data_IF_891125285694
#
_entry.id   IF_891125285694
#
_cell.length_a   1.000
_cell.length_b   1.000
_cell.length_c   1.000
_cell.angle_alpha   90.00
_cell.angle_beta   90.00
_cell.angle_gamma   90.00
#
_symmetry.space_group_name_H-M   'P 1'
#
loop_
_entity.id
_entity.type
_entity.pdbx_description
1 polymer ?
#
# COMPACT_ATOMS: atom_id res chain seq x y z
N UNK A 1 16.12 -33.49 -62.51
CA UNK A 1 16.81 -33.97 -61.54
C UNK A 1 18.06 -33.54 -61.78
N UNK A 2 18.20 -32.59 -60.79
CA UNK A 2 19.89 -32.06 -60.36
C UNK A 2 20.16 -31.71 -58.98
N UNK A 3 20.73 -32.24 -58.14
CA UNK A 3 22.50 -32.10 -58.13
C UNK A 3 22.14 -31.30 -56.85
N UNK A 4 23.15 -31.72 -55.71
CA UNK A 4 23.79 -30.74 -54.56
C UNK A 4 24.97 -30.06 -55.11
N UNK A 5 24.85 -29.23 -54.15
CA UNK A 5 25.98 -28.21 -54.62
C UNK A 5 26.09 -28.00 -53.16
N UNK A 6 27.76 -27.72 -53.21
CA UNK A 6 28.76 -27.50 -52.28
C UNK A 6 28.89 -26.08 -51.87
N UNK A 7 29.72 -25.47 -50.74
CA UNK A 7 30.15 -24.04 -50.89
C UNK A 7 31.42 -24.43 -49.84
N UNK A 8 32.51 -23.93 -50.31
CA UNK A 8 34.03 -23.27 -49.57
C UNK A 8 34.21 -21.74 -50.23
N UNK A 9 35.09 -21.58 -49.25
CA UNK A 9 35.80 -20.28 -49.78
C UNK A 9 35.76 -19.12 -49.02
N UNK A 10 36.64 -18.35 -48.12
CA UNK A 10 37.32 -17.51 -48.72
C UNK A 10 38.28 -17.44 -47.59
N UNK A 11 39.93 -17.11 -47.77
CA UNK A 11 41.18 -16.85 -47.11
C UNK A 11 41.37 -15.29 -47.05
N UNK A 12 42.13 -14.85 -46.45
CA UNK A 12 43.23 -14.32 -46.44
C UNK A 12 43.31 -12.74 -45.62
N UNK A 13 44.87 -12.31 -44.85
CA UNK A 13 46.01 -12.46 -45.49
C UNK A 13 46.95 -12.07 -43.97
N UNK A 14 47.76 -13.53 -44.70
CA UNK A 14 49.58 -12.87 -43.80
C UNK A 14 50.21 -11.58 -44.07
N UNK A 15 50.76 -10.88 -43.54
CA UNK A 15 52.09 -10.20 -43.67
C UNK A 15 53.47 -10.24 -42.66
N UNK A 16 54.01 -10.73 -43.50
CA UNK A 16 55.79 -10.97 -42.60
C UNK A 16 56.34 -10.25 -42.64
N UNK A 17 57.44 -9.66 -41.38
CA UNK A 17 58.56 -8.86 -41.16
C UNK A 17 59.22 -9.12 -40.58
N UNK A 18 60.43 -9.24 -40.52
CA UNK A 18 61.39 -10.05 -40.59
C UNK A 18 62.17 -9.64 -38.67
N UNK A 19 62.80 -10.84 -38.16
CA UNK A 19 63.78 -11.41 -37.43
C UNK A 19 64.57 -10.35 -36.82
N UNK A 20 64.92 -10.68 -35.08
CA UNK A 20 66.21 -11.02 -34.66
C UNK A 20 66.55 -11.80 -33.36
N UNK A 21 67.32 -12.37 -33.30
CA UNK A 21 67.77 -13.37 -32.22
C UNK A 21 67.60 -13.28 -30.59
N UNK A 22 67.70 -12.96 -29.64
CA UNK A 22 68.42 -14.92 -29.17
C UNK A 22 67.70 -15.20 -27.98
N UNK A 23 67.60 -16.17 -27.67
CA UNK A 23 67.17 -16.91 -25.93
C UNK A 23 67.60 -15.75 -24.89
N UNK A 24 66.56 -15.76 -23.71
CA UNK A 24 67.09 -15.58 -21.77
C UNK A 24 65.84 -16.80 -21.66
N UNK A 25 66.38 -17.68 -21.12
CA UNK A 25 65.67 -18.56 -20.36
C UNK A 25 65.53 -17.68 -19.10
N UNK A 26 64.06 -17.49 -18.63
CA UNK A 26 63.61 -17.32 -17.58
C UNK A 26 61.78 -17.37 -16.67
N UNK A 27 62.18 -18.17 -15.59
CA UNK A 27 60.88 -18.56 -15.16
C UNK A 27 59.60 -18.24 -14.89
N UNK A 28 58.49 -18.89 -15.39
CA UNK A 28 57.18 -18.27 -15.55
C UNK A 28 56.71 -18.70 -13.53
N UNK A 29 56.62 -17.58 -13.23
CA UNK A 29 56.33 -17.12 -12.06
C UNK A 29 54.80 -17.27 -11.72
N UNK A 30 54.18 -17.72 -10.93
CA UNK A 30 52.60 -17.88 -11.50
C UNK A 30 51.75 -16.73 -11.23
N UNK A 31 50.98 -17.06 -11.91
CA UNK A 31 49.92 -16.31 -12.67
C UNK A 31 49.21 -15.58 -11.46
N UNK A 32 48.69 -14.26 -11.59
CA UNK A 32 48.16 -13.65 -10.52
C UNK A 32 46.72 -13.91 -10.82
N UNK A 33 45.99 -14.10 -9.71
CA UNK A 33 44.64 -14.36 -9.59
C UNK A 33 43.68 -13.69 -10.54
N UNK A 34 42.69 -13.94 -11.28
CA UNK A 34 42.09 -12.72 -11.81
C UNK A 34 41.68 -12.02 -10.65
N UNK A 35 40.79 -10.33 -11.41
CA UNK A 35 40.40 -9.50 -10.32
C UNK A 35 38.88 -10.29 -10.23
N UNK A 36 38.96 -9.86 -8.62
CA UNK A 36 37.31 -10.22 -8.33
C UNK A 36 36.66 -9.93 -8.90
N UNK A 37 35.04 -10.57 -9.30
CA UNK A 37 34.02 -10.10 -10.54
C UNK A 37 33.87 -8.59 -9.54
N UNK A 38 33.03 -7.67 -10.35
CA UNK A 38 32.80 -6.76 -9.73
C UNK A 38 31.26 -6.91 -8.65
N UNK A 39 31.56 -6.21 -7.42
CA UNK A 39 30.68 -6.00 -6.89
C UNK A 39 28.45 -6.42 -7.42
N UNK A 40 28.32 -7.08 -6.68
CA UNK A 40 26.19 -6.87 -7.78
C UNK A 40 25.93 -5.59 -7.64
N UNK A 41 25.64 -5.16 -8.01
CA UNK A 41 24.79 -3.68 -7.83
C UNK A 41 24.12 -3.78 -7.15
N UNK A 42 24.66 -3.07 -5.76
CA UNK A 42 24.01 -2.43 -4.89
C UNK A 42 22.27 -2.11 -5.13
N UNK A 43 21.60 -2.80 -4.35
CA UNK A 43 19.85 -2.92 -4.59
C UNK A 43 19.71 -1.10 -4.13
N UNK A 44 19.49 -0.34 -5.07
CA UNK A 44 19.01 1.05 -4.56
C UNK A 44 17.84 0.85 -4.52
N UNK A 45 17.33 0.80 -3.43
CA UNK A 45 15.82 0.31 -3.13
C UNK A 45 15.44 1.90 -3.34
N UNK A 46 14.26 1.52 -4.39
CA UNK A 46 13.44 2.72 -4.68
C UNK A 46 12.44 3.08 -3.71
N UNK A 47 11.88 3.39 -3.64
CA UNK A 47 10.80 3.34 -2.52
C UNK A 47 9.24 2.61 -3.60
N UNK A 48 8.09 2.70 -3.06
CA UNK A 48 6.95 2.19 -3.12
C UNK A 48 6.41 3.22 -4.39
N UNK A 49 6.06 2.69 -5.74
CA UNK A 49 5.46 4.00 -6.69
C UNK A 49 4.41 3.54 -7.59
N UNK A 50 3.56 4.25 -7.52
CA UNK A 50 2.58 4.43 -8.86
C UNK A 50 2.72 4.72 -10.25
N UNK A 51 2.44 3.60 -11.13
CA UNK A 51 2.30 3.20 -12.71
C UNK A 51 0.64 3.24 -13.22
N UNK A 52 0.45 4.47 -13.67
CA UNK A 52 -0.77 4.55 -13.70
C UNK A 52 -1.43 3.98 -13.17
N UNK A 53 -2.41 2.62 -13.24
CA UNK A 53 -3.64 2.22 -11.98
C UNK A 53 -3.09 1.44 -11.00
N UNK A 54 -1.47 0.99 -11.30
CA UNK A 54 -0.82 -0.41 -10.44
C UNK A 54 0.08 0.42 -9.64
N UNK A 55 -0.06 -0.42 -8.33
CA UNK A 55 1.09 0.01 -7.60
C UNK A 55 2.00 -1.09 -7.42
N UNK A 56 3.67 -0.54 -7.59
CA UNK A 56 4.51 -1.10 -7.52
C UNK A 56 5.51 -1.13 -6.25
N UNK A 57 6.25 -2.13 -5.82
CA UNK A 57 7.00 -2.46 -4.76
C UNK A 57 8.32 -1.88 -5.13
N UNK A 58 9.40 -1.81 -4.65
CA UNK A 58 10.49 -1.36 -4.66
C UNK A 58 11.53 -1.71 -5.32
N UNK A 59 11.20 -3.47 -6.00
CA UNK A 59 11.45 -4.24 -6.52
C UNK A 59 10.75 -4.17 -8.15
N UNK A 60 9.78 -3.24 -8.57
CA UNK A 60 9.02 -3.12 -9.44
C UNK A 60 8.22 -4.15 -10.08
N UNK A 61 7.58 -5.23 -9.01
CA UNK A 61 6.39 -5.81 -9.14
C UNK A 61 5.45 -5.51 -8.99
N UNK A 62 4.30 -5.54 -8.89
CA UNK A 62 2.91 -5.68 -9.01
C UNK A 62 2.54 -5.84 -7.43
N UNK A 63 2.36 -4.95 -6.47
CA UNK A 63 2.00 -5.06 -5.49
C UNK A 63 0.44 -4.95 -5.16
N UNK A 64 0.08 -6.03 -4.58
CA UNK A 64 -1.76 -5.86 -4.60
C UNK A 64 -2.47 -5.93 -3.03
N UNK A 65 -2.57 -4.98 -2.48
CA UNK A 65 -2.79 -5.13 -0.41
C UNK A 65 -4.08 -5.75 -0.50
N UNK A 66 -3.80 -7.07 0.12
CA UNK A 66 -4.72 -8.26 0.85
C UNK A 66 -4.75 -7.92 2.35
N UNK A 67 -5.07 -6.77 2.96
CA UNK A 67 -4.64 -6.05 4.45
C UNK A 67 -6.09 -6.15 5.26
N UNK A 68 -5.58 -5.41 5.78
CA UNK A 68 -6.49 -5.15 7.75
C UNK A 68 -5.91 -3.75 8.46
N UNK A 69 -7.01 -3.48 8.58
CA UNK A 69 -6.72 -2.05 9.56
C UNK A 69 -6.51 -3.00 11.57
N UNK A 70 -5.88 -1.68 11.80
CA UNK A 70 -4.75 -1.80 12.95
C UNK A 70 -4.90 -1.16 13.72
N UNK A 71 -5.63 -0.68 15.58
CA UNK A 71 -6.02 0.37 15.98
C UNK A 71 -4.68 0.67 16.85
N UNK A 72 -3.44 0.83 16.18
CA UNK A 72 -2.40 1.09 17.14
C UNK A 72 -2.16 1.92 18.22
N UNK A 73 -2.86 3.47 17.35
CA UNK A 73 -2.94 4.43 18.75
C UNK A 73 -3.72 4.41 19.69
N UNK A 74 -5.45 3.50 19.78
CA UNK A 74 -5.76 3.69 20.42
C UNK A 74 -5.52 2.05 21.73
N UNK A 75 -4.55 1.17 20.94
CA UNK A 75 -4.68 0.09 21.93
C UNK A 75 -3.29 -0.35 21.87
N UNK A 76 -2.13 0.98 22.34
CA UNK A 76 -0.56 0.79 21.94
C UNK A 76 0.03 -0.93 22.71
N UNK A 77 -0.87 -1.39 23.63
CA UNK A 77 -0.17 -2.72 24.21
C UNK A 77 -0.40 -4.09 23.65
N UNK A 78 -1.27 -3.80 22.84
CA UNK A 78 -2.10 -4.94 22.17
C UNK A 78 -2.49 -5.49 20.91
N UNK A 79 -1.92 -4.62 20.02
CA UNK A 79 -1.83 -4.35 18.55
C UNK A 79 -0.82 -5.56 17.95
N UNK A 80 0.43 -5.81 18.44
CA UNK A 80 1.51 -5.97 18.08
C UNK A 80 1.07 -7.81 17.41
N UNK A 81 0.36 -8.45 18.72
CA UNK A 81 0.03 -9.86 18.30
C UNK A 81 -0.76 -9.89 17.10
N UNK A 82 -1.32 -8.96 17.19
CA UNK A 82 -2.70 -8.87 15.89
C UNK A 82 -2.32 -8.65 14.18
N UNK A 83 -0.57 -7.86 14.02
CA UNK A 83 -0.01 -7.81 13.13
C UNK A 83 0.90 -9.49 12.70
N UNK A 84 1.19 -10.27 13.61
CA UNK A 84 1.61 -11.52 13.86
C UNK A 84 0.28 -12.46 13.27
N UNK A 85 -1.06 -12.00 13.75
CA UNK A 85 -1.76 -13.57 13.41
C UNK A 85 -2.17 -13.33 12.01
N UNK A 86 -2.74 -11.88 11.92
CA UNK A 86 -3.11 -11.33 10.46
C UNK A 86 -2.17 -11.90 9.18
N UNK A 87 -0.59 -11.10 9.02
CA UNK A 87 0.26 -11.95 8.62
C UNK A 87 0.19 -13.29 8.72
N UNK A 88 -0.29 -14.69 8.90
CA UNK A 88 0.26 -15.90 9.04
C UNK A 88 -0.96 -15.97 8.59
N UNK A 89 -2.09 -14.99 8.30
CA UNK A 89 -3.54 -15.69 7.25
C UNK A 89 -3.06 -15.11 5.92
N UNK A 90 -1.82 -14.79 5.94
CA UNK A 90 -1.89 -14.51 4.93
C UNK A 90 -1.81 -12.82 3.84
N UNK A 91 -2.31 -11.91 5.32
CA UNK A 91 -2.27 -10.54 5.15
C UNK A 91 -1.14 -9.46 4.84
N UNK A 92 -0.45 -9.36 3.84
CA UNK A 92 0.08 -8.41 3.59
C UNK A 92 0.39 -7.19 3.61
N UNK A 93 -0.32 -6.44 3.81
CA UNK A 93 -0.35 -4.74 4.25
C UNK A 93 -1.63 -4.44 5.53
N UNK A 94 -0.77 -3.55 6.23
CA UNK A 94 -1.32 -3.35 7.84
C UNK A 94 -1.67 -1.67 7.72
N UNK A 95 -2.65 -1.23 7.43
CA UNK A 95 -3.31 0.46 7.70
C UNK A 95 -3.41 0.38 9.38
N UNK A 96 -2.29 1.41 10.09
CA UNK A 96 -2.19 1.39 11.38
C UNK A 96 -2.77 2.65 11.41
N UNK A 97 -4.05 2.94 12.03
CA UNK A 97 -4.84 3.96 12.90
C UNK A 97 -3.46 4.85 13.73
N UNK A 98 -3.78 6.18 13.46
CA UNK A 98 -2.77 6.68 13.97
C UNK A 98 -3.80 8.02 14.66
N UNK A 99 -3.08 8.84 15.45
CA UNK A 99 -3.67 10.52 16.07
C UNK A 99 -2.83 11.35 15.87
N UNK A 100 -2.98 12.24 15.62
CA UNK A 100 -1.88 13.93 16.35
C UNK A 100 -2.12 13.70 17.57
N UNK A 101 -3.11 13.55 18.07
CA UNK A 101 -2.76 13.59 19.59
C UNK A 101 -4.55 13.21 20.10
N UNK A 102 -4.96 12.77 21.23
CA UNK A 102 -5.64 12.73 22.45
C UNK A 102 -5.85 13.96 23.47
N UNK A 103 -6.87 14.84 23.12
CA UNK A 103 -6.97 15.32 24.75
C UNK A 103 -6.43 14.92 26.40
N UNK A 104 -6.35 13.81 26.49
CA UNK A 104 -5.97 13.33 27.53
C UNK A 104 -4.62 12.56 27.11
N UNK A 105 -3.97 12.14 26.65
CA UNK A 105 -2.94 11.15 26.34
C UNK A 105 -3.06 10.81 25.00
N UNK A 106 -1.57 10.92 24.27
CA UNK A 106 -1.12 10.49 23.12
C UNK A 106 0.17 9.21 23.44
N UNK A 107 0.56 7.97 22.79
CA UNK A 107 1.32 6.91 22.91
C UNK A 107 2.56 7.95 21.75
N UNK A 108 3.67 7.98 22.70
CA UNK A 108 4.75 8.18 21.83
C UNK A 108 5.60 7.73 20.91
N UNK A 109 5.99 8.38 19.87
CA UNK A 109 6.55 7.79 18.60
C UNK A 109 7.22 7.05 18.61
N UNK A 110 7.56 6.07 19.91
CA UNK A 110 8.31 5.09 20.11
C UNK A 110 7.37 3.85 19.62
N UNK A 111 6.19 4.08 20.01
CA UNK A 111 5.08 3.08 19.80
C UNK A 111 4.93 2.84 18.30
N UNK A 112 4.80 4.33 17.26
CA UNK A 112 4.83 4.33 16.30
C UNK A 112 5.98 3.56 15.25
N UNK A 113 7.14 3.65 15.50
CA UNK A 113 8.30 3.49 15.51
C UNK A 113 8.10 1.40 15.43
N UNK A 114 8.15 0.98 16.48
CA UNK A 114 7.91 -0.23 17.00
C UNK A 114 6.78 -0.60 16.29
N UNK A 115 5.77 -0.10 15.46
CA UNK A 115 4.85 -0.81 15.00
C UNK A 115 4.90 -0.63 13.53
N UNK A 116 6.06 0.44 12.85
CA UNK A 116 6.00 0.35 11.57
C UNK A 116 7.45 -0.96 11.30
N UNK A 117 8.18 -1.48 12.51
CA UNK A 117 8.75 -2.04 12.51
C UNK A 117 8.62 -3.65 12.47
N UNK A 118 7.61 -3.59 13.51
CA UNK A 118 6.95 -5.40 13.61
C UNK A 118 5.99 -5.59 12.11
N UNK A 119 5.53 -4.25 11.55
CA UNK A 119 4.85 -4.61 9.95
C UNK A 119 6.38 -5.17 9.13
N UNK A 120 7.41 -4.49 9.07
CA UNK A 120 8.05 -4.96 8.26
C UNK A 120 8.85 -6.44 8.85
N UNK A 121 8.90 -6.63 9.98
CA UNK A 121 9.75 -7.82 9.89
C UNK A 121 8.48 -8.98 9.97
N UNK A 122 6.91 -9.19 10.10
CA UNK A 122 6.09 -9.77 9.58
C UNK A 122 5.30 -9.93 8.03
N UNK A 123 6.91 -9.15 7.60
CA UNK A 123 6.38 -8.63 5.97
C UNK A 123 4.78 -8.03 4.87
N UNK A 124 4.71 -7.16 6.17
CA UNK A 124 3.17 -6.31 6.10
C UNK A 124 4.13 -5.22 5.78
N UNK A 125 3.60 -4.49 4.22
CA UNK A 125 3.63 -3.07 3.94
C UNK A 125 2.92 -2.29 4.61
N UNK A 126 3.69 -1.17 5.48
CA UNK A 126 2.79 -0.56 6.43
C UNK A 126 2.08 0.67 5.69
N UNK A 127 0.87 1.33 6.32
CA UNK A 127 0.46 2.32 5.88
C UNK A 127 0.00 3.01 7.34
N UNK A 128 0.50 4.27 7.39
CA UNK A 128 0.34 5.14 8.55
C UNK A 128 -0.79 6.37 8.19
N UNK A 129 -2.20 6.18 9.04
CA UNK A 129 -3.23 7.28 8.13
C UNK A 129 -3.09 7.99 9.95
N UNK A 130 -3.95 9.36 9.72
CA UNK A 130 -4.64 10.27 10.75
C UNK A 130 -6.15 9.64 11.09
N UNK A 131 -6.32 9.40 12.19
CA UNK A 131 -7.86 9.45 12.17
C UNK A 131 -8.57 10.64 13.17
N UNK A 132 -7.45 11.61 13.37
CA UNK A 132 -8.56 13.14 13.90
C UNK A 132 -9.63 13.59 13.25
N UNK A 133 -9.52 13.60 11.92
CA UNK A 133 -10.05 14.27 11.04
C UNK A 133 -11.25 13.77 10.36
N UNK A 134 -11.66 12.46 10.69
CA UNK A 134 -12.74 11.69 10.11
C UNK A 134 -14.35 12.58 10.20
N UNK A 135 -15.35 12.85 9.02
CA UNK A 135 -15.53 13.67 9.15
C UNK A 135 -15.80 15.08 8.98
N UNK A 136 -14.76 15.65 9.52
CA UNK A 136 -14.01 17.14 9.28
C UNK A 136 -14.68 17.66 7.93
N UNK A 137 -14.89 19.04 7.82
CA UNK A 137 -15.35 19.78 6.51
C UNK A 137 -14.23 20.95 6.49
N UNK A 138 -13.63 21.18 7.42
CA UNK A 138 -12.85 22.09 7.72
C UNK A 138 -10.88 22.15 6.82
N UNK A 139 -10.72 23.08 5.81
CA UNK A 139 -9.15 22.46 5.46
C UNK A 139 -8.27 22.45 5.92
N UNK A 140 -8.30 23.05 7.58
CA UNK A 140 -7.18 23.35 8.32
C UNK A 140 -7.01 22.16 8.70
N UNK A 141 -7.96 20.77 8.62
CA UNK A 141 -7.93 19.67 9.18
C UNK A 141 -6.79 18.72 8.32
N UNK A 142 -6.62 18.89 6.80
CA UNK A 142 -5.93 18.57 6.24
C UNK A 142 -4.50 19.30 6.12
N UNK A 143 -4.26 20.29 6.53
CA UNK A 143 -3.41 21.32 6.92
C UNK A 143 -2.73 20.93 8.06
N UNK A 144 -3.15 20.16 8.95
CA UNK A 144 -2.67 20.07 10.17
C UNK A 144 -2.37 18.72 10.17
N UNK A 145 -2.95 17.58 9.59
CA UNK A 145 -2.12 16.19 9.17
C UNK A 145 -1.58 16.11 8.67
N UNK A 146 -1.13 17.17 7.21
CA UNK A 146 0.31 17.44 6.62
C UNK A 146 1.21 17.48 7.17
N UNK A 147 1.17 19.20 8.42
CA UNK A 147 2.23 19.36 9.32
C UNK A 147 2.43 18.39 10.29
N UNK A 148 1.90 17.27 10.87
CA UNK A 148 1.91 16.31 11.91
C UNK A 148 3.20 15.56 10.91
N UNK A 149 2.63 14.82 9.42
CA UNK A 149 3.33 13.98 8.97
C UNK A 149 5.05 14.84 8.19
N UNK A 150 5.35 16.28 8.39
CA UNK A 150 6.19 17.06 7.81
C UNK A 150 6.88 17.16 9.03
N UNK A 151 6.48 17.07 10.66
CA UNK A 151 7.46 17.60 11.75
C UNK A 151 8.41 16.44 11.52
N UNK A 152 9.53 17.37 11.60
CA UNK A 152 11.11 16.55 12.14
C UNK A 152 10.91 15.21 12.59
N UNK A 153 10.51 15.18 14.06
CA UNK A 153 10.70 14.23 14.64
C UNK A 153 10.21 12.91 14.19
N UNK A 154 8.59 13.29 13.20
CA UNK A 154 8.09 12.27 12.69
C UNK A 154 8.20 11.57 11.33
N UNK A 155 8.82 12.57 10.87
CA UNK A 155 9.57 12.62 9.53
C UNK A 155 10.58 11.60 9.95
N UNK A 156 11.63 11.70 11.06
CA UNK A 156 12.56 10.81 11.18
C UNK A 156 12.12 9.40 11.49
N UNK A 157 10.90 8.98 11.94
CA UNK A 157 10.48 7.92 11.87
C UNK A 157 10.47 7.37 10.99
N UNK A 158 9.54 8.07 9.80
CA UNK A 158 8.74 7.35 8.89
C UNK A 158 9.74 7.12 7.92
N UNK A 159 11.30 7.85 7.69
CA UNK A 159 12.49 7.54 6.57
C UNK A 159 13.10 6.48 7.00
N UNK A 160 13.24 5.83 8.11
CA UNK A 160 13.71 4.52 8.31
C UNK A 160 12.93 3.55 7.53
N UNK A 161 11.65 4.05 7.20
CA UNK A 161 10.77 2.46 6.28
C UNK A 161 10.34 3.68 4.65
N UNK A 162 11.00 4.37 4.26
CA UNK A 162 10.97 4.96 3.03
C UNK A 162 10.64 3.86 2.17
N UNK A 163 11.72 3.02 1.92
CA UNK A 163 10.99 2.10 1.08
C UNK A 163 9.75 1.08 0.99
N UNK A 164 9.22 0.61 1.60
CA UNK A 164 8.31 0.55 1.94
C UNK A 164 6.67 0.81 2.10
N UNK A 165 6.81 2.01 3.04
CA UNK A 165 6.07 2.50 3.88
C UNK A 165 4.97 3.10 2.75
N UNK A 166 3.49 3.56 2.94
CA UNK A 166 2.63 4.45 2.42
C UNK A 166 1.86 5.25 3.41
N UNK A 167 1.80 6.28 3.16
CA UNK A 167 0.87 7.59 3.95
C UNK A 167 0.05 8.04 3.63
N UNK A 168 -1.21 7.36 4.29
CA UNK A 168 -2.41 8.02 4.18
C UNK A 168 -2.95 9.31 4.84
N UNK A 169 -3.05 10.55 4.40
CA UNK A 169 -2.80 11.93 5.01
C UNK A 169 -3.96 11.81 6.60
N UNK A 170 -5.18 11.77 6.04
CA UNK A 170 -6.36 11.49 6.60
C UNK A 170 -7.03 10.61 6.77
N UNK A 171 -7.87 9.97 7.74
CA UNK A 171 -8.67 8.82 7.74
C UNK A 171 -9.91 9.75 6.89
N UNK A 172 -10.67 9.72 5.85
CA UNK A 172 -12.28 9.94 5.82
C UNK A 172 -12.42 11.34 6.10
N UNK A 173 -11.68 11.97 5.56
CA UNK A 173 -11.53 13.66 5.17
C UNK A 173 -13.12 14.48 4.50
N UNK A 174 -13.72 14.77 5.26
CA UNK A 174 -15.07 15.01 4.43
C UNK A 174 -16.11 14.43 5.26
N UNK A 175 -17.01 14.99 5.46
CA UNK A 175 -18.52 14.29 6.00
C UNK A 175 -19.46 14.76 4.80
N UNK A 176 -20.48 13.67 4.20
CA UNK A 176 -21.50 13.83 3.19
C UNK A 176 -21.74 15.45 2.85
N UNK A 177 -21.85 16.58 3.60
CA UNK A 177 -22.02 17.73 3.55
C UNK A 177 -20.66 18.30 2.40
N UNK A 178 -19.53 17.87 2.31
CA UNK A 178 -17.93 18.58 1.58
C UNK A 178 -18.12 17.76 0.46
N UNK A 179 -18.23 19.59 -0.57
CA UNK A 179 -18.52 19.19 -1.70
C UNK A 179 -17.02 18.73 -2.45
N UNK A 180 -17.01 17.45 -3.57
CA UNK A 180 -16.12 17.19 -3.93
C UNK A 180 -15.25 18.55 -4.77
N UNK A 181 -15.32 19.10 -5.01
CA UNK A 181 -14.62 20.22 -5.31
C UNK A 181 -13.57 20.98 -3.78
N UNK A 182 -14.65 21.43 -2.71
CA UNK A 182 -13.79 21.44 -1.89
C UNK A 182 -12.27 20.45 -1.20
N UNK A 183 -13.16 19.34 -1.34
CA UNK A 183 -12.07 17.78 -1.33
C UNK A 183 -10.60 18.10 -2.05
N UNK A 184 -10.98 18.51 -3.12
CA UNK A 184 -9.72 18.48 -4.34
C UNK A 184 -9.00 19.69 -3.34
N UNK A 185 -9.67 20.96 -3.35
CA UNK A 185 -8.82 22.12 -3.08
C UNK A 185 -7.70 22.09 -1.89
N UNK A 186 -8.35 21.32 -0.99
CA UNK A 186 -7.69 21.17 0.77
C UNK A 186 -6.49 20.14 -0.05
N UNK A 187 -6.93 18.72 -0.40
CA UNK A 187 -5.75 18.36 -0.90
C UNK A 187 -4.34 18.42 -1.75
N UNK A 188 -4.60 19.77 -2.93
CA UNK A 188 -3.55 19.89 -3.53
C UNK A 188 -2.30 20.73 -2.84
N UNK A 189 -2.68 21.88 -1.75
CA UNK A 189 -1.64 22.58 -1.19
C UNK A 189 -0.67 21.26 -0.11
N UNK A 190 -1.53 19.86 0.46
CA UNK A 190 -1.10 18.81 1.23
C UNK A 190 -0.03 18.28 0.39
N UNK A 191 -0.36 17.56 -0.47
CA UNK A 191 0.52 17.14 -2.02
C UNK A 191 1.20 17.63 -1.90
N UNK A 192 1.64 18.94 -2.18
CA UNK A 192 2.83 20.09 -2.76
C UNK A 192 3.75 20.12 -1.32
N UNK A 193 3.85 20.07 -0.19
CA UNK A 193 4.21 20.35 1.16
C UNK A 193 4.36 19.15 1.57
N UNK A 194 4.12 17.60 1.53
CA UNK A 194 4.56 16.00 1.35
C UNK A 194 5.57 16.14 0.23
N UNK A 195 5.66 16.62 -0.39
CA UNK A 195 6.76 16.29 -1.57
C UNK A 195 7.91 17.30 -0.88
N UNK A 196 7.47 18.67 -0.71
CA UNK A 196 8.56 19.94 -0.71
C UNK A 196 9.46 19.46 1.02
N UNK A 197 8.82 18.46 1.82
CA UNK A 197 9.65 17.90 2.87
C UNK A 197 10.36 16.54 2.72
N UNK A 198 10.33 16.41 1.30
CA UNK A 198 11.31 15.23 0.62
C UNK A 198 10.82 13.66 0.57
N UNK A 199 9.63 13.76 1.06
CA UNK A 199 8.89 12.46 1.33
C UNK A 199 8.31 11.70 -0.68
N UNK A 200 9.20 10.60 -0.55
CA UNK A 200 9.11 10.06 -2.04
C UNK A 200 8.47 9.07 -2.13
N UNK A 201 7.42 7.96 -1.12
CA UNK A 201 6.73 7.07 -1.08
C UNK A 201 5.21 7.60 -1.33
N UNK A 202 4.42 6.54 -1.84
CA UNK A 202 3.42 6.88 -2.40
C UNK A 202 2.62 7.41 -1.17
N UNK A 203 1.39 8.43 -1.65
CA UNK A 203 0.60 9.21 -0.76
C UNK A 203 -1.10 8.66 -0.99
N UNK A 204 -1.62 8.29 0.21
CA UNK A 204 -2.83 7.61 -0.04
C UNK A 204 -3.92 8.91 0.22
N UNK A 205 -4.89 9.16 -0.54
CA UNK A 205 -5.85 9.55 0.19
C UNK A 205 -7.32 9.19 -0.36
N UNK A 206 -7.84 9.59 0.85
CA UNK A 206 -9.58 8.78 0.92
C UNK A 206 -10.37 9.95 0.34
N UNK A 207 -11.18 8.82 -0.24
CA UNK A 207 -12.80 9.88 -0.74
C UNK A 207 -13.38 10.47 0.46
N UNK A 208 -13.79 12.05 -0.04
CA UNK A 208 -14.67 12.50 1.14
C UNK A 208 -15.95 11.72 1.56
N UNK A 209 -17.06 12.09 2.44
CA UNK A 209 -18.07 11.35 2.50
C UNK A 209 -17.66 10.08 3.52
N UNK A 210 -17.16 10.58 4.21
CA UNK A 210 -16.33 9.15 5.11
C UNK A 210 -15.87 8.47 4.57
N UNK A 211 -15.07 8.40 3.32
CA UNK A 211 -14.44 7.48 2.23
C UNK A 211 -15.52 6.55 1.20
N UNK A 212 -16.71 7.43 1.54
CA UNK A 212 -17.87 6.51 0.22
C UNK A 212 -17.92 7.36 -0.55
N UNK A 213 -18.08 8.82 -1.16
CA UNK A 213 -18.45 9.70 -1.90
C UNK A 213 -17.02 9.46 -2.99
N UNK A 214 -17.22 8.31 -3.98
CA UNK A 214 -16.08 8.01 -4.75
C UNK A 214 -15.76 8.62 -5.60
N UNK A 215 -16.90 9.11 -6.00
CA UNK A 215 -17.31 10.24 -7.37
C UNK A 215 -16.33 11.65 -7.38
N UNK A 216 -15.78 12.33 -5.84
CA UNK A 216 -14.83 13.17 -5.66
C UNK A 216 -13.15 12.25 -6.48
N UNK A 217 -13.04 11.20 -6.37
CA UNK A 217 -11.95 10.26 -7.18
C UNK A 217 -12.75 10.68 -8.28
N UNK A 218 -13.64 9.99 -9.32
CA UNK A 218 -13.79 10.16 -10.45
C UNK A 218 -13.91 11.43 -11.11
N UNK A 219 -14.06 12.54 -10.63
CA UNK A 219 -14.06 14.09 -10.77
C UNK A 219 -13.21 14.80 -11.12
N UNK A 220 -11.79 14.20 -9.79
CA UNK A 220 -11.21 15.31 -9.40
C UNK A 220 -9.34 14.44 -9.20
N UNK A 221 -9.46 13.54 -8.71
CA UNK A 221 -8.84 12.23 -8.91
C UNK A 221 -7.46 12.24 -10.04
N UNK A 222 -7.53 12.94 -11.27
CA UNK A 222 -6.26 13.22 -12.05
C UNK A 222 -5.71 15.29 -11.94
N UNK A 223 -6.51 15.46 -11.55
CA UNK A 223 -6.47 16.91 -10.72
C UNK A 223 -4.91 16.93 -9.94
N UNK A 224 -5.98 16.21 -8.58
CA UNK A 224 -4.68 16.11 -7.49
C UNK A 224 -3.28 14.92 -7.81
N UNK A 225 -3.45 13.71 -8.88
CA UNK A 225 -2.20 13.35 -9.44
C UNK A 225 -1.70 14.06 -10.92
N UNK A 226 -2.18 14.65 -11.06
CA UNK A 226 -1.34 16.12 -12.15
C UNK A 226 -0.38 17.09 -10.99
N UNK A 227 -1.40 17.30 -9.81
CA UNK A 227 -0.48 18.27 -8.78
C UNK A 227 0.61 17.47 -8.32
N UNK A 228 0.98 16.31 -7.95
CA UNK A 228 1.92 15.32 -7.31
C UNK A 228 3.18 15.04 -8.53
N UNK A 229 4.24 15.92 -8.28
CA UNK A 229 5.78 16.07 -9.44
C UNK A 229 6.17 14.41 -9.63
N UNK A 230 5.78 13.63 -8.50
CA UNK A 230 6.25 12.26 -8.89
C UNK A 230 5.05 11.11 -9.12
N UNK A 231 4.05 11.64 -9.57
CA UNK A 231 2.63 10.70 -9.94
C UNK A 231 2.18 9.80 -9.14
N UNK A 232 2.09 9.87 -7.66
CA UNK A 232 3.03 8.46 -6.47
C UNK A 232 1.55 8.89 -5.60
N UNK A 233 0.07 8.60 -6.14
CA UNK A 233 -0.84 8.99 -5.71
C UNK A 233 -1.48 7.64 -5.73
N UNK A 234 -2.15 7.03 -4.49
CA UNK A 234 -3.30 6.12 -4.10
C UNK A 234 -4.62 6.60 -3.65
N UNK A 235 -5.77 6.42 -4.12
CA UNK A 235 -6.86 6.65 -3.97
C UNK A 235 -7.44 5.64 -3.27
N UNK A 236 -8.09 5.91 -1.98
CA UNK A 236 -8.88 4.71 -1.56
C UNK A 236 -10.70 5.57 -1.20
N UNK A 237 -11.24 4.02 -1.53
CA UNK A 237 -12.77 4.38 -0.67
C UNK A 237 -12.88 3.33 0.19
N UNK A 238 -13.72 3.62 0.90
CA UNK A 238 -14.19 3.34 2.18
C UNK A 238 -15.50 2.64 1.64
N UNK A 239 -15.66 0.85 1.86
CA UNK A 239 -17.11 0.47 1.45
C UNK A 239 -18.33 -0.11 2.41
N UNK A 240 -18.82 0.74 2.82
CA UNK A 240 -20.01 0.59 4.11
C UNK A 240 -21.18 1.06 3.40
N UNK A 241 -22.13 1.67 3.65
CA UNK A 241 -23.58 2.06 3.63
C UNK A 241 -23.88 2.57 2.57
N UNK A 242 -22.95 3.02 1.61
CA UNK A 242 -23.21 3.46 0.42
C UNK A 242 -22.56 2.08 -0.53
N UNK A 243 -22.55 1.23 -0.35
CA UNK A 243 -22.24 -0.08 -1.00
C UNK A 243 -22.94 -1.13 -0.85
N UNK A 244 -24.10 -0.97 0.09
CA UNK A 244 -25.09 -2.09 0.22
C UNK A 244 -25.99 -2.56 -1.29
N UNK A 245 -25.60 -2.01 -2.66
CA UNK A 245 -26.37 -3.24 -3.29
C UNK A 245 -25.33 -3.65 -4.38
N UNK A 246 -25.02 -4.98 -4.01
CA UNK A 246 -24.02 -5.58 -5.07
C UNK A 246 -24.18 -5.11 -6.27
N UNK A 247 -25.51 -5.21 -6.98
CA UNK A 247 -25.81 -5.37 -8.49
C UNK A 247 -25.24 -4.12 -9.30
N UNK A 248 -23.87 -3.07 -8.07
CA UNK A 248 -23.80 -1.94 -8.57
C UNK A 248 -22.18 -1.85 -8.07
N UNK A 249 -21.79 -2.75 -8.03
CA UNK A 249 -20.09 -2.93 -7.71
C UNK A 249 -19.31 -2.47 -8.50
N UNK A 250 -19.63 -3.58 -9.72
CA UNK A 250 -19.20 -3.88 -11.36
C UNK A 250 -19.27 -2.03 -12.12
N UNK A 251 -20.17 -1.55 -11.75
CA UNK A 251 -20.19 -0.40 -12.23
C UNK A 251 -19.42 0.73 -12.16
N UNK A 252 -19.63 0.91 -10.62
CA UNK A 252 -18.97 2.12 -9.51
C UNK A 252 -17.52 1.40 -9.56
N UNK A 253 -16.80 0.26 -9.49
CA UNK A 253 -15.33 0.25 -10.18
C UNK A 253 -15.03 0.35 -11.14
N UNK A 254 -15.81 -0.15 -12.18
CA UNK A 254 -15.01 0.29 -13.73
C UNK A 254 -15.23 2.03 -13.90
N UNK A 255 -16.18 2.38 -13.12
CA UNK A 255 -16.13 4.11 -13.28
C UNK A 255 -14.82 4.84 -12.82
N UNK A 256 -14.12 3.96 -11.48
CA UNK A 256 -13.25 4.73 -10.87
C UNK A 256 -11.84 4.20 -11.82
N UNK A 257 -12.11 3.21 -12.26
CA UNK A 257 -10.66 2.58 -13.13
C UNK A 257 -10.71 3.04 -14.20
N UNK A 258 -11.92 3.75 -14.80
CA UNK A 258 -11.81 4.55 -16.39
C UNK A 258 -10.48 5.75 -16.50
N UNK A 259 -10.54 6.11 -14.68
CA UNK A 259 -9.45 7.20 -14.38
C UNK A 259 -8.19 6.67 -14.85
N UNK A 260 -7.93 5.68 -14.99
CA UNK A 260 -6.07 4.99 -14.94
C UNK A 260 -5.35 5.83 -13.36
N UNK A 261 -6.23 5.73 -12.58
CA UNK A 261 -5.56 5.72 -10.95
C UNK A 261 -5.55 4.81 -10.12
N UNK A 262 -4.92 4.92 -9.46
CA UNK A 262 -4.41 3.63 -8.55
C UNK A 262 -5.97 3.38 -7.66
N UNK A 263 -6.26 2.43 -7.52
CA UNK A 263 -6.85 2.52 -6.64
C UNK A 263 -7.22 1.48 -5.47
N UNK A 264 -7.44 1.68 -3.95
CA UNK A 264 -7.62 0.83 -3.44
C UNK A 264 -8.84 0.61 -2.29
N UNK A 265 -9.58 -0.34 -2.01
CA UNK A 265 -10.76 -0.47 -0.92
C UNK A 265 -9.61 -0.37 0.43
N UNK A 266 -9.56 1.12 0.73
CA UNK A 266 -8.71 1.49 2.16
C UNK A 266 -9.79 0.44 3.96
N UNK A 267 -10.52 0.83 3.43
CA UNK A 267 -11.79 0.24 4.41
C UNK A 267 -12.54 -0.61 3.73
N UNK A 268 -13.90 -1.73 4.34
CA UNK A 268 -14.89 -2.18 4.22
C UNK A 268 -15.62 -3.40 4.89
N UNK A 269 -16.69 -2.93 5.11
CA UNK A 269 -17.70 -4.08 5.67
C UNK A 269 -17.96 -5.19 5.32
N UNK A 270 -18.77 -5.48 5.89
CA UNK A 270 -19.89 -6.93 4.91
C UNK A 270 -21.32 -6.90 5.57
N UNK A 271 -22.01 -7.78 4.86
CA UNK A 271 -23.81 -7.89 5.30
C UNK A 271 -23.47 -8.65 6.78
N UNK A 272 -23.91 -7.26 7.58
CA UNK A 272 -24.29 -6.88 8.80
C UNK A 272 -25.58 -7.92 8.95
N UNK A 273 -25.63 -8.87 10.09
CA UNK A 273 -26.97 -9.05 10.28
C UNK A 273 -27.94 -8.25 11.42
N UNK A 274 -28.85 -8.29 11.07
CA UNK A 274 -29.98 -7.17 11.02
C UNK A 274 -29.92 -6.87 12.69
N UNK A 275 -29.70 -7.92 13.81
CA UNK A 275 -29.83 -7.74 14.97
C UNK A 275 -28.04 -7.04 15.71
N UNK A 276 -27.28 -7.31 14.97
CA UNK A 276 -25.79 -6.66 14.76
C UNK A 276 -25.32 -5.33 14.31
N UNK A 277 -26.39 -4.71 13.40
CA UNK A 277 -26.41 -3.54 12.53
C UNK A 277 -25.41 -1.94 13.06
N UNK A 278 -24.66 -1.54 12.80
CA UNK A 278 -24.44 -0.45 13.64
C UNK A 278 -25.43 0.64 13.74
N UNK A 279 -25.11 1.48 14.86
CA UNK A 279 -26.13 2.35 15.22
C UNK A 279 -26.63 3.12 14.30
N UNK A 280 -25.38 3.54 13.90
CA UNK A 280 -25.46 4.99 13.04
C UNK A 280 -25.87 5.10 11.74
N UNK A 281 -25.65 3.79 11.43
CA UNK A 281 -25.35 3.08 8.98
C UNK A 281 -26.17 1.89 9.27
N UNK A 282 -26.59 1.34 8.39
CA UNK A 282 -27.00 -0.11 7.65
C UNK A 282 -25.61 -0.19 6.91
N UNK A 283 -25.31 -1.31 7.61
CA UNK A 283 -24.25 -2.07 6.64
C UNK A 283 -24.57 -3.48 5.87
N UNK A 284 -24.53 -3.25 4.81
CA UNK A 284 -25.11 -4.76 3.75
C UNK A 284 -23.88 -5.30 2.44
N UNK A 285 -22.79 -4.73 2.96
CA UNK A 285 -21.70 -5.15 2.34
C UNK A 285 -21.32 -6.47 1.19
N UNK A 286 -21.60 -7.01 0.19
CA UNK A 286 -21.23 -8.44 -0.11
C UNK A 286 -20.02 -8.78 -0.02
N UNK A 287 -19.35 -8.67 1.22
CA UNK A 287 -17.61 -8.86 0.59
C UNK A 287 -17.71 -9.87 0.20
N UNK A 288 -17.80 -10.94 -0.08
CA UNK A 288 -16.99 -11.90 -0.95
C UNK A 288 -17.20 -11.54 -2.73
N UNK A 289 -18.00 -10.90 -2.97
CA UNK A 289 -17.79 -10.14 -4.36
C UNK A 289 -17.00 -9.32 -4.33
N UNK A 290 -17.36 -8.12 -3.30
CA UNK A 290 -16.25 -7.19 -3.61
C UNK A 290 -15.00 -7.49 -3.80
N UNK A 291 -14.26 -8.57 -2.82
CA UNK A 291 -12.78 -9.03 -2.83
C UNK A 291 -12.75 -10.22 -3.77
N UNK A 292 -13.55 -10.72 -4.95
CA UNK A 292 -13.49 -11.25 -6.02
C UNK A 292 -13.45 -9.94 -7.29
N UNK A 293 -14.20 -8.82 -7.40
CA UNK A 293 -13.82 -7.98 -8.30
C UNK A 293 -12.48 -7.38 -8.07
N UNK A 294 -12.57 -7.12 -6.75
CA UNK A 294 -11.33 -6.79 -6.55
C UNK A 294 -10.01 -7.68 -6.79
N UNK A 295 -9.82 -8.93 -7.06
CA UNK A 295 -9.06 -9.56 -7.30
C UNK A 295 -8.97 -9.62 -8.93
N UNK A 296 -10.92 -9.43 -9.56
CA UNK A 296 -10.40 -9.61 -11.04
C UNK A 296 -9.94 -8.19 -11.82
N UNK A 297 -10.06 -7.42 -11.09
CA UNK A 297 -9.40 -5.67 -11.27
C UNK A 297 -8.32 -5.18 -11.22
N UNK A 298 -7.55 -6.08 -10.19
CA UNK A 298 -6.39 -5.88 -9.61
C UNK A 298 -6.56 -4.49 -8.68
N UNK A 299 -7.66 -4.08 -7.86
CA UNK A 299 -7.85 -3.39 -6.97
C UNK A 299 -7.46 -3.99 -5.84
N UNK A 300 -6.55 -3.09 -4.72
CA UNK A 300 -6.40 -3.91 -3.20
C UNK A 300 -7.70 -3.54 -2.67
N UNK A 301 -7.30 -4.16 -0.79
CA UNK A 301 -8.50 -3.95 -0.32
C UNK A 301 -8.13 -4.17 0.99
N UNK A 302 -8.48 -3.58 1.91
CA UNK A 302 -8.15 -3.85 3.65
C UNK A 302 -9.32 -4.09 4.41
N UNK A 303 -10.10 -5.04 4.55
CA UNK A 303 -10.88 -4.46 5.77
C UNK A 303 -10.45 -4.49 6.98
N UNK A 304 -12.43 -3.63 7.55
CA UNK A 304 -12.14 -3.04 8.59
C UNK A 304 -12.73 -3.89 9.86
N UNK A 305 -12.05 -4.03 10.75
CA UNK A 305 -10.83 -4.23 11.40
C UNK A 305 -10.54 -5.21 11.97
N UNK A 306 -9.48 -5.93 12.42
CA UNK A 306 -8.71 -6.70 13.18
C UNK A 306 -9.32 -6.81 14.23
N UNK A 307 -9.71 -5.80 15.32
CA UNK A 307 -10.32 -5.79 16.30
C UNK A 307 -10.57 -4.28 17.54
N UNK A 308 -11.36 -4.67 18.28
CA UNK A 308 -11.02 -3.02 19.07
C UNK A 308 -12.14 -2.78 19.14
N UNK A 309 -13.15 -2.82 17.90
CA UNK A 309 -14.55 -1.75 18.11
C UNK A 309 -15.03 -1.48 19.09
N UNK A 310 -15.36 -0.43 19.34
CA UNK A 310 -16.36 0.02 20.20
C UNK A 310 -17.61 -0.89 20.22
N UNK A 311 -18.86 -0.65 20.94
CA UNK A 311 -19.93 -1.35 21.73
C UNK A 311 -21.17 -1.06 20.23
N UNK A 312 -21.19 0.25 19.43
CA UNK A 312 -21.67 0.44 18.60
C UNK A 312 -21.09 -0.50 17.31
N UNK A 313 -19.93 -0.12 17.12
CA UNK A 313 -19.33 -1.22 15.55
C UNK A 313 -18.49 -2.57 15.69
N UNK A 314 -18.77 -3.04 17.26
CA UNK A 314 -18.86 -4.37 17.29
C UNK A 314 -18.63 -5.83 16.47
N UNK A 315 -19.26 -5.40 15.34
CA UNK A 315 -19.87 -6.18 14.55
C UNK A 315 -18.59 -6.19 12.93
N UNK A 316 -17.66 -5.11 13.76
CA UNK A 316 -16.77 -5.01 12.42
C UNK A 316 -15.32 -5.46 13.19
N UNK A 317 -15.67 -6.16 14.36
CA UNK A 317 -14.19 -7.35 14.98
C UNK A 317 -14.12 -8.30 13.77
N UNK A 318 -12.90 -9.00 13.71
CA UNK A 318 -12.27 -10.13 12.56
C UNK A 318 -12.27 -11.13 13.66
N UNK A 319 -11.21 -10.09 14.96
CA UNK A 319 -11.54 -11.47 15.65
C UNK A 319 -11.53 -10.94 17.13
N UNK A 320 -12.06 -11.88 17.82
CA UNK A 320 -12.46 -11.66 19.37
C UNK A 320 -11.15 -11.65 19.98
N UNK A 321 -10.11 -12.04 19.48
CA UNK A 321 -8.68 -12.07 20.35
C UNK A 321 -7.60 -11.23 19.71
N UNK A 322 -7.29 -10.67 19.99
CA UNK A 322 -5.85 -9.81 19.62
C UNK A 322 -4.45 -10.78 18.81
N UNK A 323 -4.05 -12.05 19.44
CA UNK A 323 -2.61 -12.69 19.36
C UNK A 323 -3.43 -13.94 18.51
N UNK A 324 -4.69 -14.40 18.33
CA UNK A 324 -4.96 -15.95 17.80
C UNK A 324 -6.32 -15.54 16.53
N UNK A 325 -5.52 -16.71 15.30
CA UNK A 325 -6.83 -16.77 14.30
C UNK A 325 -7.87 -17.95 14.44
N UNK A 326 -7.48 -19.23 15.66
CA UNK A 326 -8.40 -19.32 16.07
C UNK A 326 -10.26 -18.84 16.71
N UNK A 327 -10.00 -17.97 16.77
CA UNK A 327 -10.91 -17.12 17.38
C UNK A 327 -11.48 -15.70 16.28
N UNK A 328 -11.58 -15.88 15.18
CA UNK A 328 -12.01 -15.78 13.65
C UNK A 328 -13.54 -15.21 13.80
N UNK A 329 -14.15 -14.15 14.25
CA UNK A 329 -15.59 -13.96 13.58
C UNK A 329 -16.27 -14.43 12.33
N UNK A 330 -17.40 -14.46 12.14
CA UNK A 330 -18.49 -14.68 10.71
C UNK A 330 -17.36 -13.43 10.06
N UNK A 331 -17.58 -12.46 10.20
CA UNK A 331 -16.57 -11.08 9.12
C UNK A 331 -15.14 -11.54 9.15
N UNK A 332 -14.42 -12.08 9.88
CA UNK A 332 -12.65 -12.54 10.14
C UNK A 332 -12.52 -13.42 9.15
N UNK A 333 -13.75 -14.49 9.50
CA UNK A 333 -13.60 -15.81 7.85
C UNK A 333 -14.23 -15.48 6.85
N UNK A 334 -14.72 -14.32 6.80
CA UNK A 334 -15.28 -14.07 5.35
C UNK A 334 -13.84 -13.50 4.76
N UNK A 335 -13.28 -12.61 5.26
CA UNK A 335 -12.03 -11.67 4.92
C UNK A 335 -10.51 -12.57 4.83
N UNK A 336 -10.89 -13.75 5.83
CA UNK A 336 -9.16 -14.41 5.26
C UNK A 336 -9.51 -15.48 4.87
N UNK A 337 -10.53 -16.84 4.32
CA UNK A 337 -11.03 -17.90 3.70
C UNK A 337 -11.96 -17.47 3.01
N UNK A 338 -12.66 -16.86 2.59
CA UNK A 338 -13.42 -16.73 1.26
C UNK A 338 -12.57 -16.49 0.07
N UNK A 339 -12.75 -17.68 -0.88
CA UNK A 339 -12.08 -17.64 -2.07
C UNK A 339 -10.88 -16.91 -2.73
N UNK A 340 -11.37 -15.75 -2.58
CA UNK A 340 -10.45 -14.29 -2.58
C UNK A 340 -10.18 -13.61 -1.68
N UNK A 341 -10.12 -14.26 -0.39
CA UNK A 341 -9.65 -13.64 1.05
C UNK A 341 -8.25 -13.36 1.18
N UNK A 342 -7.85 -13.25 1.86
CA UNK A 342 -5.88 -12.61 2.55
C UNK A 342 -5.37 -13.84 2.43
N UNK A 343 -5.84 -14.96 2.57
CA UNK A 343 -5.58 -16.62 2.73
C UNK A 343 -4.89 -16.94 1.20
N UNK A 344 -5.72 -16.54 0.28
CA UNK A 344 -5.77 -17.57 -0.81
C UNK A 344 -5.05 -16.42 -1.64
N UNK A 345 -5.28 -14.93 -1.60
CA UNK A 345 -4.65 -13.96 -2.57
C UNK A 345 -3.49 -13.04 -2.50
N UNK A 346 -3.47 -13.39 -1.02
CA UNK A 346 -1.78 -12.41 -0.18
C UNK A 346 -0.70 -12.90 -0.63
N UNK A 347 0.00 -12.22 -1.23
CA UNK A 347 1.35 -12.08 -1.83
C UNK A 347 2.04 -10.76 -1.22
N UNK A 348 3.10 -11.41 -0.07
CA UNK A 348 4.06 -10.29 -0.20
C UNK A 348 4.79 -9.57 -0.43
N UNK A 349 5.19 -8.56 -0.43
CA UNK A 349 5.38 -7.66 -1.10
C UNK A 349 7.17 -8.20 -1.86
N UNK A 350 7.78 -8.13 -2.81
CA UNK A 350 8.92 -8.54 -3.14
C UNK A 350 9.84 -8.19 -2.59
N UNK A 351 10.09 -7.11 -1.92
CA UNK A 351 11.38 -6.22 -0.83
C UNK A 351 11.65 -7.38 0.10
N UNK A 352 10.87 -7.97 0.72
CA UNK A 352 10.61 -8.55 2.23
C UNK A 352 11.15 -10.44 1.75
#
# INVERSE_FOLDING_TARGET
MKTNLITFLIACSIAVASCSKKNDTGGAGPSAPPPPPPPAPELQYKNFYVQGKTLKDSADKTFLMRGNNFPVFWFPSEYKPSLGAAASLGCNAARLVWQVQQQAWTPSLAVLDEALAECVAKKLVPIVELHDFTGGNSAANITEATAWFTRPDVKAVIDKYAHVIILNIANEWGSGSLTELAWKSAYLPSIASIRAAGYKMPVMIDAPGYGQNENAIVLYGQDLLNSDPLKNIIFAVHAYSNWNTSSTYTSRINNLLSKNLCIVFGEFGWDVPAAQQPTDFVCKVNAPLLMQLCQQYAVGYLGWSWKGNNAANACFDMSSSWSDTSNLTTWGKQWAYDANGVKNTGLKASVF
#
